data_IF_289999328996
#
_entry.id   IF_289999328996
#
_cell.length_a   1.000
_cell.length_b   1.000
_cell.length_c   1.000
_cell.angle_alpha   90.00
_cell.angle_beta   90.00
_cell.angle_gamma   90.00
#
_symmetry.space_group_name_H-M   'P 1'
#
loop_
_entity.id
_entity.type
_entity.pdbx_description
1 polymer ?
#
# COMPACT_ATOMS: atom_id res chain seq x y z
N UNK A 1 -14.98 -17.80 29.94
CA UNK A 1 -13.39 -17.30 30.36
C UNK A 1 -13.32 -16.04 31.11
N UNK A 2 -12.60 -16.15 32.02
CA UNK A 2 -12.24 -14.70 32.69
C UNK A 2 -11.40 -13.59 32.01
N UNK A 3 -11.75 -12.25 31.91
CA UNK A 3 -10.98 -11.30 31.03
C UNK A 3 -9.86 -11.63 31.14
N UNK A 4 -9.35 -11.50 31.70
CA UNK A 4 -7.93 -11.27 32.14
C UNK A 4 -7.08 -12.42 31.21
N UNK A 5 -7.15 -13.64 31.85
CA UNK A 5 -6.83 -14.91 30.88
C UNK A 5 -7.09 -14.99 29.24
N UNK A 6 -8.02 -14.00 29.00
CA UNK A 6 -8.26 -14.21 27.43
C UNK A 6 -7.30 -13.49 26.96
N UNK A 7 -7.05 -12.47 27.63
CA UNK A 7 -6.02 -11.29 27.11
C UNK A 7 -3.97 -11.93 27.08
N UNK A 8 -3.67 -12.26 28.02
CA UNK A 8 -2.58 -12.81 27.74
C UNK A 8 -2.24 -14.02 27.08
N UNK A 9 -3.51 -14.67 26.46
CA UNK A 9 -3.54 -15.79 25.69
C UNK A 9 -3.12 -15.43 24.47
N UNK A 10 -3.83 -14.09 23.96
CA UNK A 10 -4.45 -13.09 22.80
C UNK A 10 -3.12 -12.86 22.39
N UNK A 11 -2.41 -12.33 23.64
CA UNK A 11 -1.14 -11.12 22.94
C UNK A 11 0.18 -12.18 22.92
N UNK A 12 0.28 -13.50 23.61
CA UNK A 12 1.66 -14.36 23.75
C UNK A 12 1.90 -15.09 22.68
N UNK A 13 3.29 -14.78 22.33
CA UNK A 13 3.99 -15.42 21.48
C UNK A 13 3.65 -14.58 19.88
N UNK A 14 3.52 -13.61 19.69
CA UNK A 14 3.57 -12.75 18.70
C UNK A 14 4.52 -12.25 18.69
N UNK A 15 4.75 -11.88 17.31
CA UNK A 15 6.36 -10.96 17.28
C UNK A 15 5.93 -9.47 17.18
N UNK A 16 6.04 -9.04 18.10
CA UNK A 16 5.76 -7.07 18.60
C UNK A 16 6.37 -6.31 17.29
N UNK A 17 7.50 -7.14 17.15
CA UNK A 17 8.56 -6.39 16.17
C UNK A 17 7.94 -6.20 15.50
N UNK A 18 7.18 -7.10 14.95
CA UNK A 18 6.92 -6.88 13.44
C UNK A 18 5.52 -5.96 12.96
N UNK A 19 4.46 -6.19 14.15
CA UNK A 19 3.46 -5.51 14.14
C UNK A 19 3.82 -3.92 14.22
N UNK A 20 4.78 -3.41 15.70
CA UNK A 20 5.15 -2.12 16.04
C UNK A 20 5.97 -1.05 14.96
N UNK A 21 6.81 -2.17 14.22
CA UNK A 21 7.80 -1.32 13.23
C UNK A 21 7.67 -0.29 12.81
N UNK A 22 6.58 -0.15 12.19
CA UNK A 22 5.81 1.40 11.17
C UNK A 22 5.68 2.05 12.39
N UNK A 23 5.15 1.85 13.47
CA UNK A 23 4.88 2.93 14.73
C UNK A 23 5.87 3.42 15.18
N UNK A 24 7.14 2.12 15.43
CA UNK A 24 8.43 2.50 16.29
C UNK A 24 9.13 3.81 15.39
N UNK A 25 9.21 3.29 14.10
CA UNK A 25 9.75 4.05 12.95
C UNK A 25 9.05 5.71 13.19
N UNK A 26 7.90 5.31 12.60
CA UNK A 26 7.32 6.92 12.89
C UNK A 26 7.70 8.11 14.42
N UNK A 27 7.77 7.01 15.34
CA UNK A 27 7.99 7.63 16.49
C UNK A 27 9.03 8.31 16.72
N UNK A 28 10.24 7.54 16.13
CA UNK A 28 11.80 7.91 15.99
C UNK A 28 11.78 9.27 14.85
N UNK A 29 11.22 9.22 13.66
CA UNK A 29 11.73 10.18 12.95
C UNK A 29 10.59 11.36 12.96
N UNK A 30 9.73 11.18 13.69
CA UNK A 30 8.45 12.61 13.35
C UNK A 30 8.39 12.93 15.22
N UNK A 31 8.69 12.00 16.31
CA UNK A 31 7.97 12.54 17.77
C UNK A 31 9.19 12.65 18.55
N UNK A 32 10.00 11.90 18.19
CA UNK A 32 11.26 12.07 19.76
C UNK A 32 11.66 13.43 19.79
N UNK A 33 12.16 13.77 18.50
CA UNK A 33 13.32 14.98 18.35
C UNK A 33 12.07 16.24 18.64
N UNK A 34 10.63 16.23 19.02
CA UNK A 34 9.64 17.18 19.42
C UNK A 34 9.73 17.66 20.82
N UNK A 35 8.89 18.89 20.65
CA UNK A 35 8.96 19.80 22.06
C UNK A 35 7.46 18.63 22.61
N UNK A 36 7.80 18.74 23.99
CA UNK A 36 6.66 17.87 24.92
C UNK A 36 5.19 18.81 24.34
N UNK A 37 4.92 20.05 24.21
CA UNK A 37 3.61 20.34 23.96
C UNK A 37 3.14 19.30 23.05
N UNK A 38 4.33 19.73 21.72
CA UNK A 38 3.47 18.53 20.40
C UNK A 38 3.19 17.26 20.90
N UNK A 39 4.20 16.29 21.73
CA UNK A 39 4.58 14.86 22.20
C UNK A 39 3.17 14.57 22.99
N UNK A 40 2.98 15.81 24.04
CA UNK A 40 1.21 15.64 24.47
C UNK A 40 0.56 15.58 23.28
N UNK A 41 -0.53 16.66 22.86
CA UNK A 41 -1.47 17.18 21.67
C UNK A 41 -1.35 15.29 20.89
N UNK A 42 -0.11 14.78 20.28
CA UNK A 42 0.10 13.77 19.68
C UNK A 42 -1.03 12.32 20.36
N UNK A 43 0.03 12.19 21.75
CA UNK A 43 -0.78 11.45 22.65
C UNK A 43 -2.53 11.41 22.49
N UNK A 44 -2.78 12.40 23.18
CA UNK A 44 -4.15 13.07 23.12
C UNK A 44 -4.78 12.84 21.51
N UNK A 45 -4.02 13.50 20.28
CA UNK A 45 -5.12 12.80 18.97
C UNK A 45 -5.28 11.27 18.98
N UNK A 46 -4.21 10.61 19.65
CA UNK A 46 -4.16 9.47 19.19
C UNK A 46 -5.39 8.67 20.10
N UNK A 47 -5.40 8.81 21.15
CA UNK A 47 -6.25 8.76 22.46
C UNK A 47 -7.71 8.84 22.11
N UNK A 48 -7.79 10.02 21.05
CA UNK A 48 -9.11 10.41 20.71
C UNK A 48 -9.70 9.53 19.89
N UNK A 49 -8.82 9.28 18.75
CA UNK A 49 -8.36 8.44 17.49
C UNK A 49 -9.15 7.20 17.52
N UNK A 50 -8.78 6.60 19.42
CA UNK A 50 -9.18 5.35 19.41
C UNK A 50 -10.38 5.28 20.20
N UNK A 51 -10.42 5.80 21.33
CA UNK A 51 -11.38 5.79 22.50
C UNK A 51 -13.15 6.92 21.96
N UNK A 52 -12.56 7.84 20.60
CA UNK A 52 -13.83 8.26 20.43
C UNK A 52 -14.28 8.01 19.53
N UNK A 53 -13.90 6.46 18.69
CA UNK A 53 -14.50 6.01 17.61
C UNK A 53 -15.10 4.35 18.06
N UNK A 54 -16.71 4.46 16.69
CA UNK A 54 -17.45 3.30 16.90
C UNK A 54 -16.57 2.50 15.80
N UNK A 55 -16.72 0.93 16.44
CA UNK A 55 -16.22 0.28 15.62
C UNK A 55 -17.49 -0.91 14.57
N UNK A 56 -17.65 -0.79 13.73
CA UNK A 56 -18.76 -1.06 12.99
C UNK A 56 -18.21 -1.82 12.15
N UNK A 57 -18.30 -3.75 12.95
CA UNK A 57 -17.40 -4.76 12.31
C UNK A 57 -18.84 -5.75 12.05
N UNK A 58 -18.48 -6.71 11.44
CA UNK A 58 -19.65 -7.86 11.45
C UNK A 58 -19.07 -8.60 12.55
N UNK A 59 -20.16 -9.05 13.23
CA UNK A 59 -19.88 -9.66 14.40
C UNK A 59 -20.75 -11.28 14.02
N UNK A 60 -20.29 -12.08 14.93
CA UNK A 60 -20.58 -13.43 15.02
C UNK A 60 -21.28 -14.15 13.92
N UNK A 61 -20.91 -13.87 12.63
CA UNK A 61 -20.92 -14.83 11.43
C UNK A 61 -20.19 -15.58 11.25
N UNK A 62 -20.40 -16.93 10.65
CA UNK A 62 -20.19 -17.67 10.44
C UNK A 62 -19.73 -17.98 8.93
N UNK A 63 -18.48 -18.37 8.26
CA UNK A 63 -18.60 -17.69 6.93
C UNK A 63 -17.21 -18.99 6.68
N UNK A 64 -16.75 -19.21 5.23
CA UNK A 64 -15.43 -20.06 4.63
C UNK A 64 -14.48 -18.39 4.55
N UNK A 65 -15.01 -17.26 4.31
CA UNK A 65 -13.45 -16.32 4.12
C UNK A 65 -13.92 -15.08 4.70
N UNK A 66 -13.05 -14.90 5.64
CA UNK A 66 -13.32 -12.92 5.66
C UNK A 66 -12.62 -12.56 5.29
N UNK A 67 -12.83 -11.43 4.51
CA UNK A 67 -11.99 -9.90 4.11
C UNK A 67 -11.76 -9.13 5.32
N UNK A 68 -10.29 -8.71 5.34
CA UNK A 68 -10.37 -7.53 6.23
C UNK A 68 -9.31 -6.69 5.43
N UNK A 69 -9.46 -5.16 6.00
CA UNK A 69 -9.00 -4.32 5.20
C UNK A 69 -8.86 -2.89 6.47
N UNK A 70 -7.67 -2.57 7.28
CA UNK A 70 -7.40 -1.41 7.93
C UNK A 70 -7.10 -0.07 6.74
N UNK A 71 -6.75 0.00 6.23
CA UNK A 71 -6.58 1.05 5.17
C UNK A 71 -7.60 1.71 4.49
N UNK A 72 -7.93 3.14 4.92
CA UNK A 72 -9.27 3.71 4.19
C UNK A 72 -8.68 4.47 3.10
N UNK A 73 -8.84 4.09 2.18
CA UNK A 73 -8.39 4.86 0.69
C UNK A 73 -9.20 3.90 -0.15
N UNK A 74 -10.21 5.15 -0.85
CA UNK A 74 -10.87 4.87 -2.28
C UNK A 74 -10.12 3.67 -3.14
N UNK A 75 -9.11 3.77 -4.18
CA UNK A 75 -8.22 3.32 -4.59
C UNK A 75 -8.16 1.87 -4.16
N UNK A 76 -7.93 1.55 -2.54
CA UNK A 76 -7.54 0.73 -2.16
C UNK A 76 -8.93 -0.21 -1.96
N UNK A 77 -10.21 0.47 -1.81
CA UNK A 77 -11.33 -0.10 -1.45
C UNK A 77 -11.72 -0.97 -2.77
N UNK A 78 -11.74 -0.32 -3.70
CA UNK A 78 -12.20 -0.89 -5.27
C UNK A 78 -11.23 -2.00 -5.72
N UNK A 79 -9.92 -1.91 -5.39
CA UNK A 79 -8.97 -3.55 -5.96
C UNK A 79 -9.49 -4.13 -5.12
N UNK A 80 -9.76 -3.74 -3.78
CA UNK A 80 -10.11 -5.18 -2.26
C UNK A 80 -11.91 -6.08 -2.41
N UNK A 81 -12.48 -4.84 -3.05
CA UNK A 81 -13.66 -5.21 -3.16
C UNK A 81 -13.45 -6.33 -4.49
N UNK A 82 -13.03 -5.50 -5.77
CA UNK A 82 -12.81 -7.01 -6.90
C UNK A 82 -12.38 -7.86 -6.58
N UNK A 83 -10.52 -8.22 -6.07
CA UNK A 83 -10.36 -9.52 -5.50
C UNK A 83 -11.23 -9.85 -4.93
N UNK A 84 -12.66 -9.62 -3.70
CA UNK A 84 -13.12 -10.30 -2.90
C UNK A 84 -14.18 -10.59 -3.81
N UNK A 85 -14.93 -9.90 -4.50
CA UNK A 85 -15.94 -10.77 -5.85
C UNK A 85 -15.50 -11.76 -6.46
N UNK A 86 -14.23 -12.30 -6.95
CA UNK A 86 -13.74 -13.51 -7.29
C UNK A 86 -14.32 -14.57 -6.22
N UNK A 87 -14.47 -14.78 -5.30
CA UNK A 87 -14.83 -15.52 -4.24
C UNK A 87 -16.20 -15.99 -4.48
N UNK A 88 -16.87 -16.68 -4.80
CA UNK A 88 -18.44 -17.11 -4.82
C UNK A 88 -18.89 -17.41 -3.49
N UNK A 89 -17.87 -18.14 -2.80
CA UNK A 89 -18.52 -18.75 -1.49
C UNK A 89 -19.15 -17.60 -0.33
N UNK A 90 -19.13 -19.06 0.61
CA UNK A 90 -19.59 -17.80 2.33
C UNK A 90 -18.93 -17.14 2.45
N UNK A 91 -18.77 -15.99 2.55
CA UNK A 91 -17.92 -14.65 2.51
C UNK A 91 -18.46 -13.26 3.82
N UNK A 92 -17.57 -12.61 4.39
CA UNK A 92 -17.69 -11.63 4.95
C UNK A 92 -16.68 -10.28 4.76
N UNK A 93 -17.05 -9.27 4.44
CA UNK A 93 -15.95 -8.24 4.42
C UNK A 93 -16.14 -7.29 5.49
N UNK A 94 -14.99 -6.89 5.59
CA UNK A 94 -14.93 -5.77 6.80
C UNK A 94 -13.78 -5.11 6.28
N UNK A 95 -14.24 -3.62 6.32
CA UNK A 95 -13.53 -2.89 5.40
C UNK A 95 -14.65 -1.12 6.04
N UNK A 96 -13.94 0.27 6.37
CA UNK A 96 -14.61 1.21 6.43
C UNK A 96 -15.33 1.12 8.33
N UNK A 97 -14.47 0.40 8.99
CA UNK A 97 -15.25 -0.44 9.80
C UNK A 97 -15.02 1.15 11.39
N UNK A 98 -14.34 2.09 11.14
CA UNK A 98 -13.78 2.83 12.09
C UNK A 98 -14.49 3.92 11.59
N UNK A 99 -15.24 4.78 12.59
CA UNK A 99 -16.01 5.81 12.53
C UNK A 99 -15.98 7.07 13.81
N UNK A 100 -15.22 8.12 13.24
CA UNK A 100 -15.64 9.29 14.54
C UNK A 100 -16.66 9.33 15.12
N UNK A 101 -16.64 9.54 16.51
CA UNK A 101 -17.72 9.95 17.46
C UNK A 101 -17.28 10.98 18.14
N UNK A 102 -18.59 11.52 18.86
CA UNK A 102 -18.38 12.76 20.18
C UNK A 102 -18.59 12.21 21.12
N UNK A 103 -18.92 10.85 21.45
CA UNK A 103 -19.62 10.04 22.99
C UNK A 103 -18.12 9.15 22.65
N UNK A 104 -17.83 8.88 24.23
CA UNK A 104 -16.68 7.81 24.23
C UNK A 104 -17.07 6.64 24.23
N UNK A 105 -16.21 5.77 23.65
CA UNK A 105 -16.37 4.36 23.61
C UNK A 105 -16.13 3.71 24.87
N UNK A 106 -16.73 3.52 25.33
CA UNK A 106 -16.84 2.65 27.05
C UNK A 106 -16.13 1.30 26.52
N UNK A 107 -16.51 0.57 25.68
CA UNK A 107 -15.48 -0.73 25.11
C UNK A 107 -13.93 -0.21 25.14
N UNK A 108 -13.89 0.42 24.31
CA UNK A 108 -12.45 0.84 23.68
C UNK A 108 -11.39 1.68 25.15
N UNK A 109 -12.44 2.34 26.05
CA UNK A 109 -12.01 2.91 27.05
C UNK A 109 -11.56 2.36 28.28
N UNK A 110 -12.36 1.09 28.68
CA UNK A 110 -12.16 -0.25 29.55
C UNK A 110 -10.90 -1.12 29.03
N UNK A 111 -11.16 -1.21 27.22
CA UNK A 111 -9.80 -2.55 27.36
C UNK A 111 -8.70 -1.66 27.15
N UNK A 112 -8.55 -0.16 26.79
CA UNK A 112 -6.78 0.30 27.02
C UNK A 112 -6.57 0.39 28.31
N UNK A 113 -7.67 0.69 29.33
CA UNK A 113 -7.15 0.50 30.87
C UNK A 113 -6.45 -0.73 30.81
N UNK A 114 -7.47 -1.98 30.80
CA UNK A 114 -6.55 -3.50 30.84
C UNK A 114 -5.51 -3.92 29.64
N UNK A 115 -5.17 -3.22 28.43
CA UNK A 115 -3.87 -3.71 28.10
C UNK A 115 -2.80 -3.18 28.54
N UNK A 116 -3.16 -2.05 29.10
CA UNK A 116 -1.54 -1.28 29.35
C UNK A 116 -1.01 -1.97 30.93
N UNK A 117 -1.79 -2.65 31.06
CA UNK A 117 -1.34 -4.06 32.25
C UNK A 117 -0.12 -4.97 31.86
N UNK A 118 -0.49 -4.89 30.67
CA UNK A 118 0.18 -6.27 29.99
C UNK A 118 1.37 -6.01 28.53
N UNK A 119 1.29 -4.66 28.57
CA UNK A 119 2.21 -4.32 27.47
C UNK A 119 3.70 -4.55 27.36
N UNK A 120 4.22 -5.27 26.35
CA UNK A 120 5.68 -5.74 26.22
C UNK A 120 6.38 -4.32 26.50
N UNK A 121 7.34 -4.53 27.51
CA UNK A 121 8.58 -3.66 27.98
C UNK A 121 9.51 -3.48 26.43
N UNK A 122 8.75 -2.38 26.21
CA UNK A 122 9.37 -1.90 24.92
C UNK A 122 10.84 -0.60 25.72
N UNK A 123 11.81 -0.98 24.71
CA UNK A 123 12.97 0.04 25.09
C UNK A 123 12.39 1.19 24.21
N UNK A 124 11.89 2.31 25.10
CA UNK A 124 11.67 3.73 24.68
C UNK A 124 11.69 4.49 25.89
N UNK A 125 13.22 5.22 26.03
CA UNK A 125 13.54 6.42 26.72
C UNK A 125 12.10 7.63 27.56
N UNK A 126 11.65 7.86 26.11
CA UNK A 126 9.98 8.75 26.43
C UNK A 126 8.98 8.49 27.14
N UNK A 127 8.27 8.04 27.68
CA UNK A 127 7.04 7.94 28.31
C UNK A 127 6.01 8.39 27.38
N UNK A 128 6.30 9.56 26.68
CA UNK A 128 5.04 9.78 26.46
C UNK A 128 4.76 9.09 24.51
N UNK A 129 6.29 8.93 24.76
CA UNK A 129 6.40 7.60 23.31
C UNK A 129 5.86 6.14 23.44
N UNK A 130 6.19 5.88 24.84
CA UNK A 130 5.05 4.62 25.42
C UNK A 130 4.01 4.57 25.44
N UNK A 131 3.50 6.07 25.95
CA UNK A 131 1.69 6.19 26.07
C UNK A 131 1.25 6.13 24.49
N UNK A 132 1.68 6.45 23.44
CA UNK A 132 1.62 6.36 21.97
C UNK A 132 1.38 4.97 21.46
N UNK A 133 2.45 4.44 21.47
CA UNK A 133 2.58 3.05 21.16
C UNK A 133 1.54 2.08 22.60
N UNK A 134 1.29 2.11 23.58
CA UNK A 134 0.15 1.60 24.51
C UNK A 134 -0.84 2.12 23.61
N UNK A 135 -1.57 3.33 23.60
CA UNK A 135 -2.90 3.27 22.62
C UNK A 135 -2.62 2.66 21.41
N UNK A 136 -1.92 2.68 20.43
CA UNK A 136 -1.78 2.25 19.43
C UNK A 136 -2.20 0.40 19.64
N UNK A 137 -1.47 -0.18 20.55
CA UNK A 137 -1.62 -1.51 20.91
C UNK A 137 -2.96 -2.20 21.52
N UNK A 138 -3.70 -1.04 22.20
CA UNK A 138 -4.55 -1.32 22.99
C UNK A 138 -5.98 -1.31 21.73
N UNK A 139 -5.65 -0.47 20.45
CA UNK A 139 -6.75 -0.17 19.44
C UNK A 139 -6.63 -1.29 18.52
N UNK A 140 -5.32 -1.66 18.15
CA UNK A 140 -5.09 -2.62 17.50
C UNK A 140 -5.60 -4.62 18.13
N UNK A 141 -5.46 -4.94 19.18
CA UNK A 141 -5.86 -5.61 19.90
C UNK A 141 -7.14 -5.73 20.17
N UNK A 142 -7.87 -4.06 20.40
CA UNK A 142 -9.66 -4.05 20.09
C UNK A 142 -10.03 -4.32 19.09
N UNK A 143 -9.47 -4.15 18.16
CA UNK A 143 -9.88 -4.26 16.56
C UNK A 143 -9.78 -6.20 16.23
N UNK A 144 -8.15 -6.58 16.67
CA UNK A 144 -8.21 -8.09 16.30
C UNK A 144 -8.94 -8.59 17.18
N UNK A 145 -9.71 -8.50 18.88
CA UNK A 145 -11.02 -9.29 19.43
C UNK A 145 -12.46 -9.38 18.67
N UNK A 146 -12.40 -7.80 17.83
CA UNK A 146 -13.56 -8.23 17.07
C UNK A 146 -13.76 -8.95 16.04
N UNK A 147 -12.69 -9.12 15.06
CA UNK A 147 -12.60 -9.92 14.47
C UNK A 147 -12.44 -11.28 14.40
N UNK A 148 -11.93 -11.90 15.99
CA UNK A 148 -11.53 -13.09 16.28
C UNK A 148 -13.12 -13.96 16.75
N UNK A 149 -13.75 -12.73 17.07
CA UNK A 149 -15.37 -13.24 17.32
C UNK A 149 -16.31 -14.05 16.30
N UNK A 150 -15.42 -13.87 14.51
CA UNK A 150 -16.23 -14.10 14.21
C UNK A 150 -15.47 -15.81 13.49
N UNK A 151 -16.50 -16.81 13.21
CA UNK A 151 -16.21 -18.03 12.71
C UNK A 151 -15.51 -18.24 11.02
N UNK A 152 -14.40 -18.15 10.71
CA UNK A 152 -14.12 -18.68 9.60
C UNK A 152 -12.89 -18.89 9.32
N UNK A 153 -12.07 -20.12 8.19
CA UNK A 153 -11.26 -20.89 7.58
C UNK A 153 -10.37 -20.32 7.13
N UNK A 154 -10.44 -19.47 6.34
CA UNK A 154 -9.42 -18.47 5.78
C UNK A 154 -9.93 -16.47 6.21
N UNK A 155 -8.55 -16.51 6.31
CA UNK A 155 -8.37 -14.70 6.24
C UNK A 155 -7.93 -14.42 5.09
N UNK A 156 -8.37 -13.18 4.77
CA UNK A 156 -7.79 -12.99 3.35
C UNK A 156 -7.51 -11.03 3.80
N UNK A 157 -6.46 -10.83 4.10
CA UNK A 157 -5.64 -9.47 4.24
C UNK A 157 -5.37 -8.61 3.36
N UNK A 158 -5.76 -7.07 3.16
CA UNK A 158 -5.01 -6.36 2.42
C UNK A 158 -3.89 -5.84 2.77
N UNK A 159 -2.67 -6.33 2.55
CA UNK A 159 -1.25 -5.94 3.10
C UNK A 159 -1.04 -6.22 4.56
N UNK A 160 -0.56 -7.19 4.93
CA UNK A 160 -0.45 -7.90 6.09
C UNK A 160 0.49 -7.49 6.80
N UNK A 161 1.88 -6.54 6.21
CA UNK A 161 2.88 -5.92 6.97
C UNK A 161 2.28 -4.37 7.54
N UNK A 162 0.77 -4.26 7.50
CA UNK A 162 0.24 -3.26 7.97
C UNK A 162 0.15 -3.75 9.50
N UNK A 163 0.18 -2.72 10.83
CA UNK A 163 0.15 -3.18 12.01
C UNK A 163 -1.08 -3.66 12.45
N UNK A 164 -2.31 -3.66 11.97
CA UNK A 164 -3.51 -4.52 12.02
C UNK A 164 -3.78 -5.79 11.75
N UNK A 165 -3.49 -6.08 10.36
CA UNK A 165 -3.00 -7.14 9.59
C UNK A 165 -2.51 -8.08 10.03
N UNK A 166 -0.67 -7.25 10.30
CA UNK A 166 0.21 -8.55 10.92
C UNK A 166 -0.48 -8.83 12.11
N UNK A 167 -0.62 -8.18 13.27
CA UNK A 167 -1.28 -9.09 14.11
C UNK A 167 -2.32 -9.82 13.82
N UNK A 168 -3.15 -9.58 13.30
CA UNK A 168 -4.36 -10.60 12.91
C UNK A 168 -4.20 -11.91 12.34
N UNK A 169 -2.81 -11.71 11.60
CA UNK A 169 -2.29 -12.47 10.43
C UNK A 169 -1.73 -13.88 11.40
N UNK A 170 -0.75 -13.12 12.28
CA UNK A 170 -0.01 -13.95 13.26
C UNK A 170 -0.96 -15.01 14.43
N UNK A 171 -2.02 -14.17 15.04
CA UNK A 171 -3.18 -14.54 15.65
C UNK A 171 -3.90 -15.77 15.11
N UNK A 172 -4.67 -15.37 13.75
CA UNK A 172 -5.15 -16.40 12.87
C UNK A 172 -4.31 -17.86 12.56
N UNK A 173 -2.76 -17.70 12.03
CA UNK A 173 -1.99 -18.41 11.70
C UNK A 173 -1.77 -19.41 13.29
N UNK A 174 -1.44 -18.89 14.36
CA UNK A 174 -1.20 -19.90 15.51
C UNK A 174 -2.47 -20.97 16.34
N UNK A 175 -4.05 -19.71 15.19
CA UNK A 175 -5.04 -21.03 15.70
C UNK A 175 -5.23 -22.01 14.58
N UNK A 176 -4.49 -22.47 13.35
CA UNK A 176 -4.74 -23.10 12.89
C UNK A 176 -5.51 -22.42 11.29
N UNK A 177 -5.81 -21.14 11.74
CA UNK A 177 -6.73 -20.67 10.59
C UNK A 177 -5.38 -20.32 9.24
N UNK A 178 -6.27 -19.90 8.47
CA UNK A 178 -5.83 -19.94 6.92
C UNK A 178 -5.45 -18.68 6.52
N UNK A 179 -4.30 -18.27 6.46
CA UNK A 179 -3.62 -16.96 6.33
C UNK A 179 -3.65 -16.28 4.86
N UNK A 180 -4.10 -15.21 4.21
CA UNK A 180 -3.52 -14.81 3.00
C UNK A 180 -3.81 -13.16 2.84
N UNK A 181 -2.46 -12.71 2.48
CA UNK A 181 -2.45 -11.45 2.22
C UNK A 181 -2.29 -10.69 0.34
N UNK A 182 -2.69 -9.72 0.29
CA UNK A 182 -2.66 -8.67 -0.88
C UNK A 182 -1.41 -7.92 -0.37
N UNK A 183 -0.94 -7.82 -2.03
CA UNK A 183 -0.02 -6.76 -2.62
C UNK A 183 -0.57 -5.18 -2.54
N UNK A 184 -0.40 -3.97 -1.74
CA UNK A 184 -1.04 -3.00 -2.39
C UNK A 184 -0.73 -1.92 -3.09
N UNK A 185 0.76 -2.25 -3.25
CA UNK A 185 1.59 -0.90 -4.14
C UNK A 185 2.85 -2.06 -4.70
N UNK A 186 3.88 -1.30 -5.34
CA UNK A 186 5.30 -2.12 -5.95
C UNK A 186 6.02 -1.69 -5.08
N UNK A 187 6.65 -2.59 -4.82
CA UNK A 187 7.90 -2.80 -3.51
C UNK A 187 9.30 -2.62 -4.64
N UNK A 188 10.05 -1.74 -4.02
CA UNK A 188 11.29 -1.44 -4.43
C UNK A 188 12.58 -1.97 -3.17
N UNK A 189 13.30 -2.83 -3.46
CA UNK A 189 14.17 -2.89 -2.51
C UNK A 189 15.28 -1.78 -2.25
N UNK A 190 15.08 -1.18 -0.93
CA UNK A 190 15.98 -0.20 -0.51
C UNK A 190 16.87 -0.16 -0.27
N UNK A 191 17.54 -1.37 -0.85
CA UNK A 191 19.03 -2.05 -0.11
C UNK A 191 19.78 -1.76 1.29
N UNK A 192 20.67 -0.45 1.91
CA UNK A 192 21.27 0.28 2.77
C UNK A 192 20.17 1.48 3.43
N UNK A 193 19.57 1.51 2.75
CA UNK A 193 18.63 2.56 3.32
C UNK A 193 17.66 2.44 4.32
N UNK A 194 17.66 3.26 5.66
CA UNK A 194 16.50 2.42 6.59
C UNK A 194 15.50 3.29 6.12
N UNK A 195 14.40 2.53 5.21
CA UNK A 195 13.24 3.50 5.18
C UNK A 195 11.78 2.20 5.59
N UNK A 196 10.70 2.91 6.16
CA UNK A 196 9.70 2.27 6.31
C UNK A 196 9.05 1.57 5.07
N UNK A 197 9.84 1.23 4.13
CA UNK A 197 8.82 0.96 2.90
C UNK A 197 9.75 -1.04 3.03
N UNK A 198 10.57 -1.00 3.91
CA UNK A 198 11.21 -1.85 3.56
C UNK A 198 10.09 -3.41 4.46
N UNK A 199 9.35 -2.71 5.33
CA UNK A 199 8.17 -2.70 6.04
C UNK A 199 7.70 -4.30 5.23
N UNK A 200 7.44 -3.54 3.80
CA UNK A 200 6.22 -4.40 2.29
C UNK A 200 6.82 -5.63 2.06
N UNK A 201 8.27 -5.84 2.19
CA UNK A 201 8.68 -7.14 1.67
C UNK A 201 9.11 -7.91 3.07
N UNK A 202 9.45 -7.22 4.27
CA UNK A 202 10.64 -8.04 5.19
C UNK A 202 9.33 -8.28 6.22
N UNK A 203 8.09 -7.58 6.05
CA UNK A 203 7.55 -8.02 7.46
C UNK A 203 6.37 -8.91 7.51
N UNK A 204 6.04 -9.65 5.65
CA UNK A 204 4.59 -10.89 5.53
C UNK A 204 4.88 -11.86 6.60
N UNK A 205 4.03 -11.90 6.70
CA UNK A 205 3.77 -13.57 7.75
C UNK A 205 2.65 -14.05 7.42
N UNK A 206 1.52 -13.94 6.54
CA UNK A 206 0.80 -14.82 5.79
C UNK A 206 1.20 -16.45 5.98
N UNK A 207 0.40 -17.25 5.34
CA UNK A 207 0.79 -18.48 4.61
C UNK A 207 0.88 -18.08 3.14
N UNK A 208 0.05 -17.17 2.52
CA UNK A 208 -0.02 -17.13 1.24
C UNK A 208 0.17 -15.79 0.95
N UNK A 209 0.79 -14.83 -0.07
CA UNK A 209 0.76 -13.88 -0.45
C UNK A 209 1.13 -13.54 -2.07
N UNK A 210 -0.43 -12.72 -2.27
CA UNK A 210 -0.82 -12.76 -3.66
C UNK A 210 -0.24 -11.57 -4.50
N UNK A 211 0.87 -11.61 -5.23
CA UNK A 211 1.50 -10.52 -5.75
C UNK A 211 1.08 -10.26 -6.93
N UNK A 212 1.36 -8.69 -7.73
CA UNK A 212 1.14 -8.63 -9.04
C UNK A 212 1.81 -8.76 -9.89
N UNK A 213 3.17 -9.51 -9.93
CA UNK A 213 4.58 -9.89 -10.69
C UNK A 213 5.49 -10.86 -9.85
N UNK A 214 6.33 -11.21 -10.96
CA UNK A 214 7.48 -11.60 -10.70
C UNK A 214 8.52 -11.35 -10.05
N UNK A 215 8.96 -9.91 -10.39
CA UNK A 215 9.41 -9.03 -9.34
C UNK A 215 8.93 -8.97 -7.68
N UNK A 216 8.17 -8.51 -7.38
CA UNK A 216 7.89 -8.43 -6.12
C UNK A 216 7.51 -9.85 -5.56
N UNK A 217 7.27 -11.00 -6.16
CA UNK A 217 7.47 -12.37 -5.65
C UNK A 217 9.17 -13.04 -5.39
N UNK A 218 9.90 -12.54 -6.04
CA UNK A 218 11.18 -12.50 -6.03
C UNK A 218 11.81 -12.24 -4.60
N UNK A 219 11.34 -10.50 -4.77
CA UNK A 219 11.67 -9.49 -3.20
C UNK A 219 11.24 -10.15 -1.83
N UNK A 220 9.87 -10.70 -2.07
CA UNK A 220 9.25 -11.47 -1.18
C UNK A 220 9.61 -12.49 -0.59
N UNK A 221 10.03 -13.39 -1.77
CA UNK A 221 10.75 -14.93 -1.21
C UNK A 221 11.95 -14.96 -0.66
N UNK A 222 12.84 -13.96 -1.00
CA UNK A 222 14.04 -13.15 -0.71
C UNK A 222 14.23 -13.31 1.00
N UNK A 223 12.93 -12.56 1.58
CA UNK A 223 13.00 -12.07 3.06
C UNK A 223 12.31 -13.14 3.66
N UNK A 224 10.78 -13.70 3.38
CA UNK A 224 10.37 -14.78 3.49
C UNK A 224 10.20 -16.10 3.04
N UNK A 225 11.09 -17.05 3.19
CA UNK A 225 11.38 -18.28 3.03
C UNK A 225 10.14 -19.31 2.60
N UNK A 226 9.33 -19.16 3.53
CA UNK A 226 8.03 -19.83 3.97
C UNK A 226 6.89 -19.35 3.57
N UNK A 227 6.80 -18.93 2.79
CA UNK A 227 5.49 -18.07 2.21
C UNK A 227 5.38 -18.31 0.62
N UNK A 228 3.95 -18.98 0.54
CA UNK A 228 3.69 -19.35 -0.65
C UNK A 228 3.02 -18.37 -1.71
N UNK A 229 3.76 -17.86 -2.63
CA UNK A 229 3.54 -16.90 -3.54
C UNK A 229 2.86 -16.99 -4.46
N UNK A 230 1.68 -16.55 -4.62
CA UNK A 230 1.01 -16.55 -5.97
C UNK A 230 1.05 -15.28 -6.77
N UNK A 231 1.57 -15.52 -8.33
CA UNK A 231 1.21 -14.35 -8.97
C UNK A 231 -0.16 -13.96 -9.69
N UNK A 232 -1.09 -12.99 -8.63
CA UNK A 232 -2.29 -12.59 -9.34
C UNK A 232 -2.35 -11.53 -10.36
N UNK A 233 -1.41 -10.36 -10.26
CA UNK A 233 -1.73 -9.33 -11.20
C UNK A 233 -2.60 -8.32 -10.54
N UNK A 234 -2.91 -7.58 -11.22
CA UNK A 234 -3.88 -6.29 -10.79
C UNK A 234 -5.00 -6.30 -12.20
N UNK A 235 -5.97 -6.40 -11.07
CA UNK A 235 -7.62 -6.40 -12.05
C UNK A 235 -7.62 -5.19 -12.55
N UNK A 236 -7.55 -4.17 -11.65
CA UNK A 236 -7.86 -2.65 -12.24
C UNK A 236 -7.51 -2.15 -13.45
N UNK A 237 -6.13 -2.90 -13.85
CA UNK A 237 -5.50 -2.56 -14.95
C UNK A 237 -6.24 -2.92 -16.54
N UNK A 238 -7.02 -2.11 -17.24
CA UNK A 238 -7.93 -2.66 -18.19
C UNK A 238 -7.28 -2.39 -19.56
N UNK A 239 -7.22 -3.70 -20.51
CA UNK A 239 -6.83 -2.91 -21.75
C UNK A 239 -8.50 -2.77 -22.13
N UNK A 240 -8.31 -1.17 -22.61
CA UNK A 240 -9.36 -0.45 -23.47
C UNK A 240 -9.14 -0.99 -24.96
N UNK A 241 -9.93 -1.71 -26.15
CA UNK A 241 -9.73 -2.15 -27.66
C UNK A 241 -9.06 -1.59 -27.97
N UNK A 242 -8.24 -1.81 -28.98
CA UNK A 242 -7.00 -1.03 -29.70
C UNK A 242 -7.16 0.36 -30.55
N UNK A 243 -6.83 1.21 -29.73
CA UNK A 243 -6.25 2.23 -29.65
C UNK A 243 -5.26 2.51 -30.31
N UNK A 244 -5.05 2.26 -31.51
CA UNK A 244 -3.33 2.50 -32.20
C UNK A 244 -3.17 3.31 -31.65
N UNK A 245 -1.54 3.08 -30.70
CA UNK A 245 -0.64 4.35 -30.16
C UNK A 245 -0.27 5.38 -31.44
N UNK A 246 -0.24 5.01 -32.50
CA UNK A 246 -0.27 6.49 -33.55
C UNK A 246 -1.23 7.09 -33.74
N UNK A 247 -2.31 7.01 -33.37
CA UNK A 247 -3.67 7.80 -33.87
C UNK A 247 -3.84 8.89 -32.57
N UNK A 248 -2.73 8.95 -31.73
CA UNK A 248 -2.58 10.09 -30.21
C UNK A 248 -2.14 11.31 -30.68
N UNK A 249 -3.01 11.95 -31.14
CA UNK A 249 -2.65 13.72 -30.99
C UNK A 249 -2.00 14.37 -29.71
N UNK A 250 -2.01 13.45 -29.02
CA UNK A 250 -1.36 13.21 -27.54
C UNK A 250 -0.66 14.50 -27.15
N UNK A 251 -0.83 14.70 -25.67
CA UNK A 251 -0.08 15.56 -24.75
C UNK A 251 1.39 14.43 -23.97
N UNK A 252 2.34 14.98 -23.34
CA UNK A 252 2.79 14.39 -22.61
C UNK A 252 2.39 14.37 -21.14
N UNK A 253 2.19 13.45 -20.56
CA UNK A 253 1.17 13.28 -19.04
C UNK A 253 2.56 12.66 -18.27
N UNK A 254 3.58 13.93 -16.95
CA UNK A 254 4.14 14.13 -15.97
C UNK A 254 3.11 13.40 -14.56
N UNK A 255 3.80 12.59 -14.18
CA UNK A 255 3.14 11.92 -12.88
C UNK A 255 3.79 12.23 -11.78
N UNK A 256 3.94 13.29 -10.97
CA UNK A 256 4.62 13.41 -9.84
C UNK A 256 4.38 12.61 -8.73
N UNK A 257 5.44 12.44 -8.10
CA UNK A 257 5.58 11.58 -6.71
C UNK A 257 5.39 12.58 -5.69
N UNK A 258 5.31 11.42 -4.51
CA UNK A 258 4.87 12.07 -3.22
C UNK A 258 6.13 13.57 -3.00
N UNK A 259 5.30 14.30 -1.90
CA UNK A 259 6.52 15.39 -1.24
C UNK A 259 7.63 15.45 -1.43
N UNK A 260 8.12 14.16 -0.67
CA UNK A 260 9.82 13.72 -0.16
C UNK A 260 10.62 14.37 -1.58
N UNK A 261 9.88 14.16 -2.96
CA UNK A 261 10.93 14.34 -4.55
C UNK A 261 10.13 15.47 -4.96
N UNK A 262 9.40 16.22 -4.23
CA UNK A 262 9.93 17.65 -4.88
C UNK A 262 10.93 18.18 -5.76
N UNK A 263 12.09 18.19 -5.47
CA UNK A 263 13.46 18.46 -5.77
C UNK A 263 13.25 17.41 -7.04
N UNK A 264 12.95 16.14 -6.85
CA UNK A 264 13.05 15.24 -8.48
C UNK A 264 11.94 15.75 -9.37
N UNK A 265 11.09 16.07 -8.96
CA UNK A 265 9.92 16.29 -9.83
C UNK A 265 9.82 17.92 -10.16
N UNK A 266 10.72 18.49 -9.49
CA UNK A 266 10.55 20.25 -10.52
C UNK A 266 11.82 20.09 -11.28
N UNK A 267 13.21 19.21 -11.24
CA UNK A 267 14.16 19.35 -12.31
C UNK A 267 13.44 18.37 -13.56
N UNK A 268 12.63 17.28 -13.12
CA UNK A 268 11.64 16.90 -13.89
C UNK A 268 10.94 17.52 -14.97
N UNK A 269 10.28 18.15 -14.60
CA UNK A 269 9.47 19.09 -15.01
C UNK A 269 9.96 20.27 -16.08
N UNK A 270 11.11 20.58 -15.79
CA UNK A 270 12.00 21.61 -16.20
C UNK A 270 12.48 21.12 -18.02
N UNK A 271 12.92 19.91 -17.86
CA UNK A 271 13.11 19.22 -18.91
C UNK A 271 11.81 19.05 -19.89
N UNK A 272 10.67 18.75 -19.01
CA UNK A 272 9.61 18.37 -20.03
C UNK A 272 8.89 19.63 -20.53
N UNK A 273 9.24 20.88 -19.73
CA UNK A 273 8.63 22.16 -20.00
C UNK A 273 9.34 22.50 -21.41
N UNK A 274 11.05 22.57 -21.41
CA UNK A 274 11.45 23.14 -22.59
C UNK A 274 11.34 21.82 -23.64
N UNK A 275 11.02 20.74 -23.21
CA UNK A 275 10.60 19.81 -25.22
C UNK A 275 9.43 19.82 -25.06
N UNK A 276 8.55 20.71 -24.24
CA UNK A 276 6.59 20.92 -24.69
C UNK A 276 7.09 22.44 -25.21
N UNK A 277 7.81 23.13 -24.79
CA UNK A 277 7.75 24.55 -25.96
C UNK A 277 8.45 24.75 -27.26
N UNK A 278 9.80 23.73 -27.16
CA UNK A 278 10.31 23.42 -28.23
C UNK A 278 9.53 22.65 -29.48
N UNK A 279 8.89 21.29 -29.52
CA UNK A 279 8.25 20.85 -30.00
C UNK A 279 6.64 20.96 -30.24
N UNK A 280 5.91 22.12 -29.29
CA UNK A 280 4.82 22.51 -29.59
C UNK A 280 4.02 21.60 -29.02
N UNK A 281 4.40 20.18 -28.28
CA UNK A 281 3.17 19.29 -27.63
C UNK A 281 2.70 20.17 -26.21
N UNK A 282 1.34 19.37 -25.84
CA UNK A 282 0.71 19.52 -24.75
C UNK A 282 1.81 18.70 -23.50
N UNK A 283 2.24 19.37 -22.50
CA UNK A 283 2.25 19.06 -21.00
C UNK A 283 1.02 18.79 -20.16
N UNK A 284 0.97 17.89 -19.64
CA UNK A 284 -0.03 18.01 -18.31
C UNK A 284 0.67 16.90 -17.09
N UNK A 285 -0.09 17.54 -15.83
CA UNK A 285 0.40 16.85 -14.93
C UNK A 285 -0.61 15.85 -13.92
N UNK A 286 -0.33 14.53 -13.26
CA UNK A 286 -0.95 14.23 -12.30
C UNK A 286 -0.41 14.43 -10.87
N UNK A 287 -0.66 15.29 -9.83
CA UNK A 287 -0.05 15.22 -9.03
C UNK A 287 -0.29 13.90 -7.61
N UNK A 288 0.67 13.90 -7.08
CA UNK A 288 0.18 13.23 -5.83
C UNK A 288 -0.60 13.87 -4.46
N UNK A 289 -1.47 13.08 -4.25
CA UNK A 289 -2.40 13.64 -3.34
C UNK A 289 -1.45 14.42 -2.28
N UNK A 290 -0.32 14.37 -1.91
CA UNK A 290 0.45 14.99 -0.96
C UNK A 290 1.20 16.53 -1.46
N UNK A 291 1.20 16.67 -2.78
CA UNK A 291 2.26 17.54 -3.70
C UNK A 291 1.41 18.86 -3.08
N UNK A 292 1.62 20.43 -2.41
CA UNK A 292 1.31 21.65 -2.55
C UNK A 292 1.52 21.93 -4.29
N UNK A 293 0.31 21.47 -4.85
CA UNK A 293 -0.18 21.96 -6.66
C UNK A 293 0.21 23.49 -6.56
N UNK A 294 0.37 24.55 -5.71
CA UNK A 294 0.45 26.06 -5.69
C UNK A 294 1.88 26.37 -6.41
N UNK A 295 2.64 25.28 -5.47
CA UNK A 295 4.36 25.64 -5.50
C UNK A 295 4.84 25.02 -6.98
N UNK A 296 4.27 24.13 -8.00
CA UNK A 296 4.59 23.54 -8.67
C UNK A 296 3.81 24.95 -10.08
N UNK A 297 2.55 25.33 -9.63
CA UNK A 297 1.84 26.21 -10.72
C UNK A 297 2.69 27.89 -10.70
N UNK A 298 2.76 28.02 -9.70
CA UNK A 298 3.73 29.36 -9.22
C UNK A 298 5.85 29.29 -10.25
N UNK A 299 5.49 28.16 -9.89
CA UNK A 299 6.93 27.64 -11.26
C UNK A 299 6.85 27.41 -12.31
N UNK A 300 5.54 26.59 -12.59
CA UNK A 300 5.01 26.81 -14.11
C UNK A 300 3.82 26.83 -14.32
N UNK A 301 3.54 28.36 -14.51
CA UNK A 301 1.93 28.81 -14.38
C UNK A 301 1.42 28.09 -15.95
N UNK A 302 1.80 27.42 -16.74
CA UNK A 302 1.21 27.06 -18.11
C UNK A 302 0.96 25.25 -17.83
N UNK A 303 0.99 24.89 -16.22
CA UNK A 303 0.78 23.19 -16.24
C UNK A 303 -0.70 23.45 -15.97
N UNK A 304 -1.23 22.09 -16.83
CA UNK A 304 -2.64 21.72 -17.03
C UNK A 304 -2.23 20.36 -16.01
N UNK A 305 -3.60 20.65 -15.15
CA UNK A 305 -3.70 19.36 -14.38
C UNK A 305 -4.57 18.34 -15.19
N UNK A 306 -4.13 16.70 -14.98
CA UNK A 306 -5.33 15.86 -15.53
C UNK A 306 -4.34 14.86 -16.86
N UNK A 307 -5.08 14.48 -17.10
CA UNK A 307 -4.90 13.82 -18.34
C UNK A 307 -5.02 11.79 -18.23
N UNK A 308 -5.20 10.93 -19.29
CA UNK A 308 -5.57 9.59 -19.16
C UNK A 308 -4.60 9.31 -19.93
N UNK A 309 -3.90 8.24 -18.82
CA UNK A 309 -2.77 7.30 -19.17
C UNK A 309 -2.39 6.83 -20.64
N UNK A 310 -3.57 6.19 -21.39
CA UNK A 310 -3.87 6.27 -22.53
C UNK A 310 -3.90 6.79 -23.71
N UNK A 311 -4.65 7.91 -23.32
CA UNK A 311 -4.18 8.96 -24.55
C UNK A 311 -2.63 9.97 -24.67
N UNK A 312 -1.91 9.78 -23.70
CA UNK A 312 -0.20 10.15 -23.69
C UNK A 312 0.32 10.13 -24.83
N UNK A 313 1.26 10.56 -25.29
CA UNK A 313 2.09 10.22 -26.10
C UNK A 313 3.25 9.27 -25.36
N UNK A 314 3.47 9.98 -24.00
CA UNK A 314 4.17 9.25 -23.16
C UNK A 314 4.18 9.90 -22.07
N UNK A 315 4.34 8.59 -21.17
CA UNK A 315 4.08 9.06 -19.76
C UNK A 315 5.18 9.07 -18.81
N UNK A 316 5.66 10.24 -18.24
CA UNK A 316 7.01 10.28 -17.80
C UNK A 316 6.48 9.99 -15.82
N UNK A 317 7.35 10.05 -15.46
CA UNK A 317 7.38 10.15 -13.67
C UNK A 317 9.07 9.42 -13.18
N UNK A 318 9.11 9.60 -12.16
CA UNK A 318 10.52 8.95 -11.07
C UNK A 318 10.19 7.75 -10.59
N UNK A 319 9.52 7.29 -9.44
CA UNK A 319 9.39 6.67 -8.34
C UNK A 319 8.05 5.56 -8.90
N UNK A 320 7.20 6.43 -9.35
CA UNK A 320 5.84 6.52 -9.47
C UNK A 320 5.56 4.84 -10.10
N UNK A 321 4.52 3.98 -9.08
CA UNK A 321 4.19 2.97 -9.88
C UNK A 321 3.28 2.77 -10.91
N UNK A 322 2.66 4.08 -11.18
CA UNK A 322 1.71 4.34 -12.91
C UNK A 322 2.75 4.17 -14.22
N UNK A 323 4.28 4.51 -14.19
CA UNK A 323 4.78 4.13 -14.87
C UNK A 323 4.87 2.88 -15.65
N UNK A 324 4.64 1.63 -14.59
CA UNK A 324 4.96 0.37 -14.73
C UNK A 324 3.00 -0.27 -14.99
N UNK A 325 2.15 0.77 -15.13
CA UNK A 325 0.64 0.54 -15.33
C UNK A 325 1.06 0.85 -16.37
N UNK A 326 1.09 2.07 -16.92
CA UNK A 326 1.29 2.62 -18.08
C UNK A 326 2.15 1.80 -19.46
N UNK A 327 3.04 1.22 -18.96
CA UNK A 327 4.18 0.17 -19.71
C UNK A 327 3.14 -1.33 -19.78
N UNK A 328 1.64 -1.71 -19.08
CA UNK A 328 1.22 -2.79 -19.06
C UNK A 328 0.35 -2.38 -19.92
N UNK A 329 -0.48 -1.16 -20.23
CA UNK A 329 -1.29 -0.82 -21.13
C UNK A 329 -0.33 -0.42 -22.73
N UNK A 330 0.14 -0.62 -23.14
CA UNK A 330 1.08 -0.69 -24.22
C UNK A 330 1.67 1.43 -24.37
N UNK A 331 1.47 1.68 -23.70
CA UNK A 331 2.19 3.02 -23.57
C UNK A 331 3.40 3.45 -23.49
N UNK A 332 4.08 4.41 -24.40
CA UNK A 332 5.49 5.03 -24.18
C UNK A 332 5.48 5.54 -22.69
N UNK A 333 6.48 5.40 -22.51
CA UNK A 333 7.27 5.72 -20.75
C UNK A 333 8.50 6.66 -21.12
N UNK A 334 8.90 7.18 -20.22
CA UNK A 334 10.31 7.65 -19.84
C UNK A 334 10.29 8.17 -18.03
N UNK A 335 11.49 7.63 -17.67
CA UNK A 335 11.81 7.62 -16.48
C UNK A 335 12.79 8.56 -15.74
N UNK A 336 12.91 9.46 -15.11
CA UNK A 336 13.65 10.38 -14.77
C UNK A 336 14.50 10.01 -13.78
N UNK A 337 15.87 9.94 -14.21
CA UNK A 337 16.78 9.83 -13.45
C UNK A 337 17.06 10.23 -12.45
N UNK A 338 17.53 9.85 -11.04
CA UNK A 338 18.19 10.36 -10.21
C UNK A 338 19.07 9.50 -8.64
N UNK A 339 19.82 9.89 -8.44
CA UNK A 339 20.44 8.59 -7.39
C UNK A 339 19.33 8.49 -6.48
N UNK A 340 18.40 8.79 -6.26
CA UNK A 340 17.33 8.00 -5.74
C UNK A 340 17.14 6.23 -5.99
N UNK A 341 16.98 5.62 -4.66
CA UNK A 341 16.68 4.26 -5.28
C UNK A 341 15.41 4.22 -5.70
N UNK A 342 15.09 3.80 -6.66
CA UNK A 342 13.87 3.42 -7.57
C UNK A 342 13.95 2.16 -8.05
N UNK A 343 12.48 1.74 -8.61
CA UNK A 343 12.49 0.23 -9.47
C UNK A 343 13.15 0.57 -10.37
N UNK A 344 13.66 -0.26 -11.16
CA UNK A 344 14.92 -0.49 -12.21
C UNK A 344 14.02 -0.44 -13.40
N UNK A 345 14.61 0.54 -14.50
CA UNK A 345 13.84 0.11 -15.83
C UNK A 345 15.01 0.12 -16.82
N UNK A 346 14.78 -0.05 -18.08
CA UNK A 346 15.91 -0.13 -18.91
C UNK A 346 16.50 1.40 -18.94
N UNK A 347 17.95 1.00 -18.82
CA UNK A 347 18.73 2.42 -18.72
C UNK A 347 18.26 3.30 -20.05
N UNK A 348 18.00 2.67 -21.34
CA UNK A 348 17.52 3.59 -22.56
C UNK A 348 16.15 4.35 -22.80
N UNK A 349 15.35 4.52 -21.49
CA UNK A 349 13.85 4.66 -21.21
C UNK A 349 14.41 5.60 -20.16
N UNK A 350 15.21 5.44 -19.30
CA UNK A 350 15.87 6.97 -18.45
C UNK A 350 16.07 8.47 -18.88
N UNK A 351 16.41 9.29 -18.20
CA UNK A 351 16.51 10.30 -19.00
C UNK A 351 16.71 11.33 -17.45
N UNK A 352 17.89 12.97 -18.06
CA UNK A 352 18.29 13.80 -17.15
C UNK A 352 18.23 15.16 -17.56
N UNK A 353 18.28 14.60 -19.39
CA UNK A 353 18.49 15.99 -19.68
C UNK A 353 17.36 15.96 -20.98
N UNK A 354 17.04 17.15 -21.43
CA UNK A 354 16.71 17.32 -22.48
C UNK A 354 16.71 16.81 -24.09
N UNK A 355 18.30 16.27 -24.26
CA UNK A 355 18.66 15.49 -25.50
C UNK A 355 18.14 13.86 -24.98
N UNK A 356 18.73 13.59 -23.92
CA UNK A 356 17.93 12.53 -24.16
C UNK A 356 16.45 11.61 -23.93
N UNK A 357 15.62 12.79 -23.07
CA UNK A 357 13.83 12.65 -23.14
C UNK A 357 13.64 12.90 -24.91
N UNK A 358 14.53 13.79 -25.84
CA UNK A 358 14.46 13.75 -27.26
C UNK A 358 13.90 12.51 -27.68
N UNK A 359 15.55 11.65 -27.36
CA UNK A 359 15.88 10.43 -28.09
C UNK A 359 14.70 9.21 -27.49
N UNK A 360 14.43 9.48 -26.29
CA UNK A 360 13.04 8.62 -26.06
C UNK A 360 12.06 8.52 -26.64
N UNK A 361 11.55 10.30 -26.56
CA UNK A 361 10.83 10.44 -27.36
C UNK A 361 10.19 10.43 -28.86
N UNK A 362 11.57 10.44 -29.69
CA UNK A 362 11.67 10.12 -30.97
C UNK A 362 11.98 8.38 -31.39
N UNK A 363 12.25 8.00 -30.48
CA UNK A 363 12.01 6.22 -30.45
C UNK A 363 11.00 5.63 -30.58
N UNK A 364 10.75 4.87 -31.35
CA UNK A 364 9.11 4.10 -31.95
C UNK A 364 8.92 2.78 -31.14
N UNK A 365 10.12 1.90 -30.28
CA UNK A 365 9.98 1.07 -29.60
C UNK A 365 9.24 1.06 -28.52
N UNK A 366 7.92 0.40 -28.12
CA UNK A 366 7.03 0.56 -26.55
C UNK A 366 8.34 -0.52 -26.57
N UNK A 367 8.90 -0.64 -24.64
CA UNK A 367 9.39 -1.82 -24.22
C UNK A 367 8.03 -2.14 -23.26
N UNK A 368 7.57 -2.99 -23.73
CA UNK A 368 6.11 -3.86 -22.94
C UNK A 368 6.80 -4.85 -21.92
N UNK A 369 7.72 -5.56 -22.69
CA UNK A 369 8.20 -6.74 -21.51
C UNK A 369 8.41 -6.24 -20.33
N UNK A 370 9.17 -5.45 -19.90
CA UNK A 370 9.62 -4.48 -18.78
C UNK A 370 8.65 -5.05 -17.70
N UNK A 371 7.24 -3.95 -18.26
CA UNK A 371 5.98 -4.34 -17.13
C UNK A 371 5.65 -5.52 -16.78
N UNK A 372 5.43 -6.30 -17.65
CA UNK A 372 4.88 -7.83 -17.25
C UNK A 372 5.76 -8.83 -15.95
N UNK A 373 7.17 -8.22 -15.69
CA UNK A 373 7.52 -8.92 -14.66
C UNK A 373 6.98 -8.24 -13.39
N UNK A 374 6.81 -6.99 -13.41
CA UNK A 374 6.29 -6.20 -12.33
C UNK A 374 4.44 -6.37 -12.40
N UNK A 375 3.88 -6.59 -13.32
CA UNK A 375 2.48 -6.69 -12.94
C UNK A 375 2.16 -7.49 -14.36
N UNK A 376 2.16 -9.12 -13.91
CA UNK A 376 2.02 -10.27 -15.15
C UNK A 376 0.56 -10.22 -15.15
N UNK A 377 -0.41 -10.09 -14.76
CA UNK A 377 -1.66 -9.99 -14.80
C UNK A 377 -2.73 -8.85 -15.05
N UNK A 378 -3.20 -8.65 -16.00
CA UNK A 378 -4.20 -7.29 -15.81
C UNK A 378 -5.72 -7.90 -16.33
N UNK A 379 -6.65 -6.97 -15.82
CA UNK A 379 -7.93 -7.04 -16.53
C UNK A 379 -8.74 -8.38 -16.17
N UNK A 380 -9.46 -8.82 -16.84
CA UNK A 380 -9.97 -10.15 -16.62
C UNK A 380 -9.33 -11.38 -16.24
N UNK A 381 -7.48 -11.17 -17.05
CA UNK A 381 -6.88 -12.51 -16.18
C UNK A 381 -6.62 -12.49 -15.22
N UNK A 382 -6.25 -11.34 -14.85
CA UNK A 382 -6.09 -10.89 -13.24
C UNK A 382 -7.23 -11.53 -11.98
N UNK A 383 -8.67 -10.88 -12.33
CA UNK A 383 -9.63 -11.65 -11.95
C UNK A 383 -9.39 -13.23 -12.02
N UNK A 384 -9.31 -13.62 -13.10
CA UNK A 384 -9.04 -15.21 -13.13
C UNK A 384 -8.59 -15.94 -12.06
N UNK A 385 -7.17 -15.37 -12.09
CA UNK A 385 -6.17 -15.67 -11.17
C UNK A 385 -6.55 -15.86 -9.87
N UNK A 386 -6.98 -14.84 -9.47
CA UNK A 386 -7.64 -14.93 -7.87
C UNK A 386 -8.94 -15.80 -8.17
N UNK A 387 -9.54 -16.17 -9.01
CA UNK A 387 -10.69 -16.80 -8.85
C UNK A 387 -10.11 -18.13 -8.17
N UNK A 388 -9.52 -18.57 -9.01
CA UNK A 388 -8.08 -19.86 -9.30
C UNK A 388 -7.60 -20.08 -7.90
N UNK A 389 -7.20 -18.78 -7.84
CA UNK A 389 -6.55 -19.02 -5.76
C UNK A 389 -7.80 -19.76 -4.92
N UNK A 390 -8.68 -18.68 -4.71
CA UNK A 390 -9.71 -19.16 -4.28
C UNK A 390 -10.15 -20.26 -4.51
N UNK A 391 -10.75 -21.34 -5.58
CA UNK A 391 -10.93 -22.63 -5.80
C UNK A 391 -9.92 -23.49 -5.73
N UNK A 392 -8.98 -23.38 -6.02
CA UNK A 392 -8.19 -24.39 -6.02
C UNK A 392 -7.07 -24.55 -4.67
N UNK A 393 -6.71 -23.98 -4.15
CA UNK A 393 -6.03 -23.57 -3.10
C UNK A 393 -6.81 -23.61 -1.88
N UNK A 394 -7.99 -22.66 -1.69
CA UNK A 394 -8.71 -22.32 0.14
C UNK A 394 -9.66 -23.79 -0.50
N UNK A 395 -10.22 -24.20 -1.25
CA UNK A 395 -12.02 -24.84 -1.44
C UNK A 395 -11.39 -26.81 -1.22
N UNK A 396 -10.31 -27.03 -2.20
CA UNK A 396 -10.87 -28.37 -2.44
C UNK A 396 -9.02 -29.29 -1.27
N UNK A 397 -8.70 -28.37 -0.50
CA UNK A 397 -7.73 -28.68 0.17
C UNK A 397 -8.14 -28.54 1.99
N UNK A 398 -9.52 -28.02 1.91
CA UNK A 398 -9.92 -28.39 3.12
C UNK A 398 -11.30 -29.38 3.28
#
# INVERSE_FOLDING_TARGET
MESGDFQAKLLKGLDWKKVLEADLYWIRVNFLNKDDAFKKRMVERWYKDFVFSTYDMVQEVDVDILFFRFLVRDDYKFFFEDVASQFSGKKAIIQDYKKQSERVNIDASKWLNEVSKFMPRLDLDCHLARACIAIKLAMYSFILRKVVNNKFKTIVLFADMQPVENLIAQYCKRLGVRTVTMQHGLYVEYENLDTINKINYEHVVSDYFLAWGNNTSKLVSKYNADVNIVNCGKPEIQMSGNSNPDDSEGYILAVLDQRIFDEQNLEMLKILFEYSSLHNVELRVKFHPSNNKKSYTDAFPELVEGGVVKKAKIVVGHTTSLIYEAMRLGSKVAKFYSPVPSIRLDASLEFDSLSKFEDIAASKSVVVHDGKEYIEYIGDESRQRYADFFHSKLICHS
#
